data_IF_013760606989
#
_entry.id   IF_013760606989
#
_cell.length_a   1.000
_cell.length_b   1.000
_cell.length_c   1.000
_cell.angle_alpha   90.00
_cell.angle_beta   90.00
_cell.angle_gamma   90.00
#
_symmetry.space_group_name_H-M   'P 1'
#
loop_
_entity.id
_entity.type
_entity.pdbx_description
1 polymer ?
#
# COMPACT_ATOMS: atom_id res chain seq x y z
N UNK A 1 2.35 -30.17 8.22
CA UNK A 1 1.85 -28.59 7.94
C UNK A 1 3.50 -28.17 6.81
N UNK A 2 3.84 -28.94 6.04
CA UNK A 2 4.67 -28.62 4.93
C UNK A 2 4.54 -27.70 3.87
N UNK A 3 3.34 -27.16 3.82
CA UNK A 3 2.88 -26.20 2.98
C UNK A 3 3.18 -24.96 2.57
N UNK A 4 3.99 -24.60 4.25
CA UNK A 4 4.29 -23.22 4.41
C UNK A 4 6.01 -22.72 3.58
N UNK A 5 6.67 -24.07 3.96
CA UNK A 5 8.24 -23.88 3.66
C UNK A 5 8.37 -23.63 2.15
N UNK A 6 7.70 -24.52 0.87
CA UNK A 6 8.10 -24.44 -0.34
C UNK A 6 6.92 -23.17 -0.65
N UNK A 7 6.13 -22.23 0.10
CA UNK A 7 5.68 -21.00 -0.20
C UNK A 7 6.62 -19.98 0.01
N UNK A 8 7.87 -20.36 1.13
CA UNK A 8 8.93 -19.33 1.65
C UNK A 8 9.94 -19.21 0.30
N UNK A 9 10.81 -20.50 0.16
CA UNK A 9 11.53 -20.63 -0.99
C UNK A 9 11.46 -20.32 -2.09
N UNK A 10 10.16 -20.18 -2.97
CA UNK A 10 9.53 -19.51 -3.84
C UNK A 10 9.74 -17.98 -3.76
N UNK A 11 9.44 -17.39 -2.63
CA UNK A 11 9.26 -15.67 -2.31
C UNK A 11 11.02 -15.37 -2.31
N UNK A 12 12.26 -16.32 -1.84
CA UNK A 12 13.67 -16.68 -2.01
C UNK A 12 14.00 -15.58 -0.85
N UNK A 13 15.61 -16.12 -0.58
CA UNK A 13 15.91 -14.61 0.07
C UNK A 13 16.14 -13.63 -0.40
N UNK A 14 15.58 -12.59 -0.45
CA UNK A 14 15.49 -11.13 -1.21
C UNK A 14 17.17 -10.79 -0.79
N UNK A 15 17.95 -11.19 -2.02
CA UNK A 15 19.26 -10.48 -2.10
C UNK A 15 19.85 -9.16 -2.81
N UNK A 16 18.79 -8.26 -2.67
CA UNK A 16 18.71 -6.99 -3.52
C UNK A 16 19.36 -5.69 -2.48
N UNK A 17 19.80 -4.87 -2.95
CA UNK A 17 20.53 -3.58 -3.08
C UNK A 17 20.75 -3.19 -4.51
N UNK A 18 19.51 -3.29 -5.03
CA UNK A 18 19.07 -2.66 -6.09
C UNK A 18 18.44 -1.13 -6.50
N UNK A 19 18.38 -0.40 -7.35
CA UNK A 19 17.79 0.64 -7.43
C UNK A 19 17.45 0.96 -9.01
N UNK A 20 15.87 1.00 -9.07
CA UNK A 20 15.63 1.26 -10.39
C UNK A 20 14.97 2.56 -10.62
N UNK A 21 15.21 2.88 -11.77
CA UNK A 21 15.24 4.74 -11.89
C UNK A 21 13.81 5.17 -11.71
N UNK A 22 13.77 6.15 -11.11
CA UNK A 22 12.12 6.91 -10.74
C UNK A 22 11.68 7.53 -12.16
N UNK A 23 10.87 6.89 -12.73
CA UNK A 23 9.76 7.08 -13.47
C UNK A 23 8.24 7.29 -13.56
N UNK A 24 7.83 8.52 -12.59
CA UNK A 24 6.94 8.89 -11.90
C UNK A 24 5.99 9.76 -12.62
N UNK A 25 4.96 9.66 -12.87
CA UNK A 25 3.93 10.21 -13.53
C UNK A 25 2.92 11.13 -12.69
N UNK A 26 2.92 11.07 -12.07
CA UNK A 26 2.51 11.49 -10.69
C UNK A 26 3.36 11.75 -9.14
N UNK A 27 3.86 13.24 -8.55
CA UNK A 27 4.12 13.28 -7.81
C UNK A 27 3.99 14.20 -6.64
N UNK A 28 3.80 13.77 -5.24
CA UNK A 28 3.74 15.29 -4.43
C UNK A 28 5.05 15.71 -4.28
N UNK A 29 5.04 17.30 -3.52
CA UNK A 29 5.96 17.79 -3.14
C UNK A 29 6.43 16.97 -1.56
N UNK A 30 7.70 17.33 -0.91
CA UNK A 30 8.20 16.33 -0.14
C UNK A 30 7.89 16.99 1.45
N UNK A 31 7.34 16.22 2.41
CA UNK A 31 6.48 16.46 3.55
C UNK A 31 5.02 16.46 3.44
N UNK A 32 4.61 16.44 4.66
CA UNK A 32 2.75 15.89 4.93
C UNK A 32 2.54 16.93 5.26
N UNK A 33 1.10 17.68 4.38
CA UNK A 33 0.37 18.54 4.70
C UNK A 33 -1.21 18.53 4.92
N UNK A 34 -2.24 19.12 5.57
CA UNK A 34 -3.37 18.72 5.77
C UNK A 34 -3.26 19.14 3.91
N UNK A 35 -3.12 20.00 2.82
CA UNK A 35 -3.47 20.06 1.68
C UNK A 35 -2.91 18.72 0.79
N UNK A 36 -1.78 18.13 1.09
CA UNK A 36 -1.59 17.11 0.59
C UNK A 36 -2.59 15.60 0.58
N UNK A 37 -2.79 16.26 2.12
CA UNK A 37 -3.74 14.59 2.38
C UNK A 37 -4.92 14.78 1.82
N UNK A 38 -5.52 15.96 1.71
CA UNK A 38 -6.85 16.25 1.04
C UNK A 38 -6.35 15.86 -0.74
N UNK A 39 -5.73 16.68 -1.10
CA UNK A 39 -5.14 16.47 -2.46
C UNK A 39 -5.09 14.57 -3.38
N UNK A 40 -4.29 13.90 -2.11
CA UNK A 40 -4.60 12.19 -2.43
C UNK A 40 -5.57 12.05 -2.00
N UNK A 41 -6.19 12.38 -1.22
CA UNK A 41 -7.67 11.10 -1.02
C UNK A 41 -8.41 12.22 -2.12
N UNK A 42 -8.58 13.53 -2.79
CA UNK A 42 -9.56 13.72 -4.09
C UNK A 42 -8.89 12.74 -5.50
N UNK A 43 -7.18 12.68 -5.23
CA UNK A 43 -6.44 12.02 -6.61
C UNK A 43 -7.25 10.02 -6.26
N UNK A 44 -7.55 9.60 -5.21
CA UNK A 44 -8.04 8.36 -5.46
C UNK A 44 -9.48 8.32 -5.29
N UNK A 45 -10.31 9.34 -5.40
CA UNK A 45 -11.71 9.66 -5.82
C UNK A 45 -12.39 9.38 -4.13
N UNK A 46 -11.86 9.39 -3.10
CA UNK A 46 -12.18 8.80 -1.60
C UNK A 46 -13.43 9.73 -1.52
N UNK A 47 -14.45 8.84 -1.04
CA UNK A 47 -15.62 9.57 -0.05
C UNK A 47 -15.22 10.71 1.51
N UNK A 48 -15.91 11.64 0.87
CA UNK A 48 -15.63 12.75 2.82
C UNK A 48 -15.46 11.91 3.74
N UNK A 49 -16.02 10.95 4.31
CA UNK A 49 -15.66 10.40 5.64
C UNK A 49 -14.75 9.89 5.42
N UNK A 50 -14.28 9.18 4.78
CA UNK A 50 -12.32 8.64 4.30
C UNK A 50 -11.29 9.81 4.72
N UNK A 51 -11.78 10.81 3.58
CA UNK A 51 -11.07 12.09 3.25
C UNK A 51 -10.75 12.66 4.90
N UNK A 52 -11.96 12.97 5.80
CA UNK A 52 -11.83 13.51 7.38
C UNK A 52 -11.20 12.80 8.03
N UNK A 53 -10.99 11.40 8.13
CA UNK A 53 -10.50 10.55 8.49
C UNK A 53 -9.00 10.37 8.40
N UNK A 54 -8.36 10.74 7.11
CA UNK A 54 -7.08 10.88 7.09
C UNK A 54 -6.44 12.67 7.71
N UNK A 55 -7.29 13.35 7.38
CA UNK A 55 -7.01 14.52 8.11
C UNK A 55 -7.34 14.38 9.40
N UNK A 56 -7.96 14.09 10.38
CA UNK A 56 -8.06 13.76 11.52
C UNK A 56 -6.63 13.13 12.08
N UNK A 57 -6.20 11.88 11.60
CA UNK A 57 -4.80 11.06 11.51
C UNK A 57 -3.74 11.86 11.51
N UNK A 58 -3.53 13.00 10.36
CA UNK A 58 -2.31 13.88 9.85
C UNK A 58 -2.35 15.14 11.12
N UNK A 59 -3.61 15.24 11.75
CA UNK A 59 -3.61 16.38 12.69
C UNK A 59 -2.92 15.91 14.23
N UNK A 60 -2.74 14.09 14.05
CA UNK A 60 -2.88 13.44 15.34
C UNK A 60 -1.48 12.96 15.00
N UNK A 61 -1.17 12.93 13.90
CA UNK A 61 0.57 12.29 13.32
C UNK A 61 1.63 13.61 14.17
N UNK A 62 1.40 15.25 13.87
CA UNK A 62 1.67 16.50 13.79
C UNK A 62 1.73 16.29 15.58
N UNK A 63 0.51 16.42 16.16
CA UNK A 63 0.55 16.42 17.63
C UNK A 63 1.22 15.70 18.51
N UNK A 64 1.44 14.52 17.92
CA UNK A 64 2.09 13.46 18.37
C UNK A 64 3.28 13.36 18.85
N UNK A 65 4.77 13.54 19.92
CA UNK A 65 5.78 13.52 19.81
C UNK A 65 6.11 12.37 19.70
N UNK A 66 7.37 11.71 18.84
CA UNK A 66 8.33 10.44 18.99
C UNK A 66 7.96 9.58 20.12
N UNK A 67 7.45 8.18 19.85
CA UNK A 67 8.49 7.14 20.69
C UNK A 67 9.90 7.41 21.94
N UNK A 68 9.58 6.94 22.87
CA UNK A 68 10.48 7.45 23.69
C UNK A 68 11.40 5.81 24.25
N UNK A 69 11.11 4.82 23.32
CA UNK A 69 11.05 3.31 23.24
C UNK A 69 11.43 2.75 22.16
N UNK A 70 12.32 1.63 22.19
CA UNK A 70 13.14 0.59 20.85
C UNK A 70 14.45 1.63 20.46
N UNK A 71 14.31 1.91 19.99
CA UNK A 71 15.91 2.79 19.03
C UNK A 71 15.71 4.11 19.15
N UNK A 72 15.74 5.20 19.87
CA UNK A 72 15.21 6.07 19.55
C UNK A 72 16.41 7.54 18.83
N UNK A 73 17.72 7.03 19.17
CA UNK A 73 18.25 7.84 18.11
C UNK A 73 18.30 7.88 16.42
N UNK A 74 17.70 6.68 16.13
CA UNK A 74 17.00 6.29 14.69
C UNK A 74 16.18 6.73 14.12
N UNK A 75 15.42 6.62 15.22
CA UNK A 75 13.73 7.29 15.19
C UNK A 75 13.88 9.01 14.96
N UNK A 76 14.86 9.83 16.04
CA UNK A 76 14.89 11.15 16.52
C UNK A 76 15.34 11.59 14.47
N UNK A 77 16.23 10.87 13.95
CA UNK A 77 16.97 10.97 12.58
C UNK A 77 15.78 11.13 11.56
N UNK A 78 14.66 10.72 11.96
CA UNK A 78 13.39 10.35 10.55
C UNK A 78 13.00 12.29 9.81
N UNK A 79 13.64 12.87 9.01
CA UNK A 79 13.27 13.88 8.57
C UNK A 79 11.59 13.76 7.72
N UNK A 80 10.56 14.20 8.43
CA UNK A 80 9.35 13.68 7.58
C UNK A 80 9.17 14.46 6.70
N UNK A 81 9.92 16.01 6.78
CA UNK A 81 9.76 17.01 5.44
C UNK A 81 10.30 16.91 3.67
N UNK A 82 11.17 15.57 3.86
CA UNK A 82 12.27 15.28 3.54
C UNK A 82 11.58 14.13 2.23
N UNK A 83 10.20 13.20 3.09
CA UNK A 83 10.10 12.27 2.53
C UNK A 83 8.31 12.83 1.45
N UNK A 84 8.64 11.61 0.41
CA UNK A 84 7.51 12.08 -0.48
C UNK A 84 6.70 10.84 -0.27
N UNK A 85 5.24 11.27 0.03
CA UNK A 85 4.37 10.08 0.39
C UNK A 85 3.82 9.90 -0.39
N UNK A 86 3.31 10.44 -1.86
CA UNK A 86 2.81 9.66 -2.58
C UNK A 86 3.59 9.97 -4.12
N UNK A 87 3.61 8.85 -4.93
CA UNK A 87 4.40 8.53 -5.75
C UNK A 87 3.39 7.73 -6.49
N UNK A 88 2.97 7.85 -7.77
CA UNK A 88 2.40 6.83 -9.15
C UNK A 88 3.14 7.07 -10.63
N UNK A 89 3.64 5.52 -10.58
CA UNK A 89 3.89 5.16 -11.44
C UNK A 89 3.11 4.57 -12.83
N UNK A 90 2.83 5.28 -13.67
CA UNK A 90 1.20 4.31 -14.68
C UNK A 90 -0.13 4.90 -14.51
N UNK A 91 -0.58 4.42 -15.47
CA UNK A 91 -2.06 4.71 -15.73
C UNK A 91 -3.42 3.80 -15.04
N UNK A 92 -3.09 2.92 -14.33
CA UNK A 92 -4.10 1.85 -13.52
C UNK A 92 -3.50 0.53 -13.07
N UNK A 93 -4.19 0.23 -12.21
CA UNK A 93 -4.02 -1.34 -12.25
C UNK A 93 -4.40 -2.26 -13.22
N UNK A 94 -3.47 -3.52 -13.76
CA UNK A 94 -3.87 -4.33 -14.55
C UNK A 94 -4.25 -5.75 -13.80
N UNK A 95 -5.54 -6.08 -14.95
CA UNK A 95 -5.54 -7.52 -14.34
C UNK A 95 -4.65 -8.88 -14.89
N UNK A 96 -4.15 -8.29 -16.79
CA UNK A 96 -3.58 -9.07 -16.98
C UNK A 96 -1.95 -8.91 -16.68
N UNK A 97 -1.13 -10.07 -16.86
CA UNK A 97 -0.04 -9.51 -16.65
C UNK A 97 1.05 -9.44 -17.91
N UNK A 98 0.59 -9.54 -18.52
CA UNK A 98 1.34 -8.88 -20.29
C UNK A 98 0.81 -7.67 -20.34
N UNK A 99 0.20 -6.85 -19.91
CA UNK A 99 -0.41 -5.69 -19.60
C UNK A 99 0.48 -4.86 -18.87
N UNK A 100 1.32 -5.50 -17.63
CA UNK A 100 2.10 -4.66 -16.71
C UNK A 100 3.13 -3.71 -17.55
N UNK A 101 3.10 -3.03 -17.24
CA UNK A 101 4.77 -2.17 -17.48
C UNK A 101 5.88 -2.82 -17.76
N UNK A 102 6.65 -2.72 -18.35
CA UNK A 102 7.70 -4.08 -18.61
C UNK A 102 8.88 -3.19 -17.19
N UNK A 103 9.27 -2.16 -16.76
CA UNK A 103 9.87 -1.85 -15.50
C UNK A 103 9.44 -2.67 -14.17
N UNK A 104 7.93 -2.69 -13.94
CA UNK A 104 7.55 -3.32 -13.11
C UNK A 104 7.60 -4.94 -12.91
N UNK A 105 7.05 -5.29 -14.46
CA UNK A 105 7.38 -6.77 -14.67
C UNK A 105 8.66 -7.30 -14.51
N UNK A 106 9.48 -6.61 -15.22
CA UNK A 106 10.90 -6.79 -14.88
C UNK A 106 11.66 -6.78 -13.09
N UNK A 107 11.09 -5.85 -12.19
CA UNK A 107 11.04 -6.20 -10.96
C UNK A 107 10.40 -7.14 -10.10
N UNK A 108 9.21 -7.47 -10.23
CA UNK A 108 8.59 -8.47 -10.32
C UNK A 108 9.27 -10.11 -10.39
N UNK A 109 9.67 -9.99 -11.73
CA UNK A 109 10.12 -11.38 -12.38
C UNK A 109 11.27 -11.73 -11.37
N UNK A 110 12.25 -10.67 -11.04
CA UNK A 110 13.15 -10.42 -9.95
C UNK A 110 12.75 -11.01 -8.91
N UNK A 111 11.54 -11.10 -8.18
CA UNK A 111 10.80 -11.08 -7.03
C UNK A 111 10.30 -12.27 -7.24
N UNK A 112 10.08 -13.09 -8.03
CA UNK A 112 9.40 -14.77 -8.33
C UNK A 112 8.42 -14.71 -7.74
N UNK A 113 7.79 -13.29 -8.29
CA UNK A 113 5.87 -13.64 -7.96
C UNK A 113 4.77 -14.31 -9.30
N UNK A 114 5.45 -14.13 -10.55
CA UNK A 114 4.31 -14.90 -11.33
C UNK A 114 4.44 -16.66 -11.34
N UNK A 115 5.47 -17.24 -10.73
CA UNK A 115 6.27 -18.28 -10.67
C UNK A 115 5.14 -19.14 -9.11
N UNK A 116 5.13 -17.59 -7.90
CA UNK A 116 4.21 -18.02 -6.97
C UNK A 116 3.03 -18.00 -7.08
N UNK A 117 2.26 -17.08 -7.96
CA UNK A 117 1.46 -17.13 -8.58
C UNK A 117 0.29 -18.38 -8.79
N UNK A 118 1.29 -18.58 -10.09
CA UNK A 118 0.96 -19.83 -10.87
C UNK A 118 0.73 -21.32 -9.65
N UNK A 119 1.38 -20.97 -8.75
CA UNK A 119 2.04 -22.74 -7.60
C UNK A 119 1.37 -22.35 -6.75
N UNK A 120 0.83 -20.82 -6.24
CA UNK A 120 0.94 -21.12 -4.82
C UNK A 120 -0.24 -20.25 -4.40
N UNK A 121 -0.62 -18.83 -5.34
CA UNK A 121 -1.37 -17.95 -4.78
C UNK A 121 -2.46 -18.33 -5.68
N UNK A 122 -3.79 -18.10 -4.66
CA UNK A 122 -5.21 -18.27 -4.90
C UNK A 122 -6.01 -16.85 -5.47
N UNK A 123 -4.43 -16.05 -5.78
CA UNK A 123 -4.69 -14.51 -5.90
C UNK A 123 -3.63 -13.55 -5.08
N UNK A 124 -3.58 -12.52 -6.30
CA UNK A 124 -1.84 -11.71 -5.76
C UNK A 124 -2.78 -10.40 -5.72
N UNK A 125 -2.10 -9.65 -5.26
CA UNK A 125 -2.21 -8.04 -5.20
C UNK A 125 -0.64 -7.56 -5.05
N UNK A 126 -0.59 -6.61 -6.09
CA UNK A 126 1.04 -6.64 -6.69
C UNK A 126 0.81 -4.83 -5.93
N UNK A 127 1.77 -4.61 -4.80
CA UNK A 127 1.71 -2.75 -4.99
C UNK A 127 3.40 -2.49 -5.23
N UNK A 128 3.10 -1.46 -5.94
CA UNK A 128 4.34 -0.72 -6.88
C UNK A 128 4.14 0.89 -6.45
N UNK A 129 4.93 1.36 -5.19
CA UNK A 129 4.64 2.73 -4.73
C UNK A 129 3.56 2.58 -3.96
N UNK A 130 3.12 3.82 -4.57
CA UNK A 130 1.98 4.03 -2.91
C UNK A 130 0.50 3.78 -4.45
N UNK A 131 0.69 2.95 -5.23
CA UNK A 131 -0.86 2.07 -5.94
C UNK A 131 -0.39 0.69 -6.17
N UNK A 132 -1.14 0.05 -6.21
CA UNK A 132 -1.90 -1.33 -6.72
C UNK A 132 -1.40 -1.42 -8.45
N UNK A 133 -0.55 -2.25 -8.91
CA UNK A 133 -0.21 -2.35 -10.42
C UNK A 133 -0.74 -3.77 -10.67
N UNK A 134 -0.73 -5.08 -10.35
CA UNK A 134 -1.33 -6.03 -10.86
C UNK A 134 -2.73 -6.35 -9.79
N UNK A 135 -3.53 -6.76 -9.96
CA UNK A 135 -4.52 -7.37 -9.38
C UNK A 135 -5.38 -8.91 -9.80
N UNK A 136 -5.23 -10.02 -9.31
CA UNK A 136 -5.49 -11.41 -9.78
C UNK A 136 -6.42 -12.13 -8.77
N UNK A 137 -7.45 -12.88 -8.74
CA UNK A 137 -8.12 -13.70 -8.29
C UNK A 137 -8.98 -14.45 -8.76
N UNK A 138 -8.77 -16.07 -8.22
CA UNK A 138 -9.31 -17.14 -8.49
C UNK A 138 -10.61 -17.10 -8.87
N UNK A 139 -11.32 -17.06 -9.85
CA UNK A 139 -12.36 -17.16 -10.29
C UNK A 139 -13.42 -18.00 -9.48
N UNK A 140 -12.65 -19.62 -8.81
CA UNK A 140 -13.93 -20.22 -7.76
C UNK A 140 -14.09 -19.90 -6.21
N UNK A 141 -12.86 -18.78 -5.96
CA UNK A 141 -12.75 -17.91 -4.84
C UNK A 141 -14.32 -16.86 -5.14
N UNK A 142 -14.08 -16.52 -6.09
CA UNK A 142 -15.31 -15.29 -6.32
C UNK A 142 -17.16 -15.41 -6.45
N UNK A 143 -16.68 -17.28 -7.04
CA UNK A 143 -18.10 -18.11 -7.02
C UNK A 143 -17.96 -18.24 -5.10
N UNK A 144 -17.60 -18.34 -4.22
CA UNK A 144 -17.93 -18.67 -2.99
C UNK A 144 -17.97 -17.20 -2.13
N UNK A 145 -18.45 -15.70 -3.09
CA UNK A 145 -18.55 -15.21 -2.08
C UNK A 145 -17.22 -14.37 -1.29
N UNK A 146 -16.24 -14.58 -1.89
CA UNK A 146 -15.17 -14.20 -0.96
C UNK A 146 -14.58 -12.47 -1.91
N UNK A 147 -14.30 -11.73 -1.50
CA UNK A 147 -13.85 -10.18 -1.90
C UNK A 147 -12.12 -10.02 -1.43
N UNK A 148 -11.77 -10.18 -2.79
CA UNK A 148 -10.12 -9.46 -2.77
C UNK A 148 -9.96 -8.54 -3.46
N UNK A 149 -9.73 -7.71 -2.70
CA UNK A 149 -9.79 -6.39 -3.49
C UNK A 149 -8.27 -5.65 -2.72
N UNK A 150 -7.55 -4.57 -4.00
CA UNK A 150 -6.78 -3.42 -2.72
C UNK A 150 -8.07 -2.58 -2.14
N UNK A 151 -6.88 -2.27 -1.16
CA UNK A 151 -7.89 -1.22 -0.60
C UNK A 151 -8.80 -0.02 -1.19
N UNK A 152 -8.21 0.72 -2.34
CA UNK A 152 -8.92 2.16 -2.99
C UNK A 152 -10.12 1.17 -3.81
N UNK A 153 -10.12 0.16 -4.14
CA UNK A 153 -11.41 -0.51 -4.89
C UNK A 153 -12.28 -0.86 -4.08
N UNK A 154 -11.77 -1.57 -2.85
CA UNK A 154 -12.59 -2.24 -2.16
C UNK A 154 -13.03 -0.58 -1.01
N UNK A 155 -12.68 0.32 -1.39
CA UNK A 155 -13.58 1.20 -0.43
C UNK A 155 -14.60 1.95 -1.42
N UNK A 156 -14.26 1.75 -2.73
CA UNK A 156 -15.50 2.36 -3.68
C UNK A 156 -16.31 1.09 -4.10
N UNK A 157 -16.16 0.06 -3.88
CA UNK A 157 -16.97 -0.70 -4.36
C UNK A 157 -17.70 -1.39 -2.96
N UNK A 158 -17.07 -1.48 -1.66
CA UNK A 158 -17.72 -1.85 -0.63
C UNK A 158 -17.31 -1.13 0.44
N UNK A 159 -18.20 0.47 0.28
CA UNK A 159 -17.79 1.40 1.52
C UNK A 159 -18.32 0.96 2.13
N UNK A 160 -19.27 -0.04 2.94
CA UNK A 160 -20.12 -0.29 3.98
C UNK A 160 -19.09 -1.08 5.02
N UNK A 161 -18.61 -1.99 4.16
CA UNK A 161 -18.04 -2.87 5.05
C UNK A 161 -16.74 -2.10 5.65
N UNK A 162 -15.83 -1.13 4.18
CA UNK A 162 -14.75 -0.69 4.73
C UNK A 162 -14.91 0.56 5.80
N UNK A 163 -16.39 1.12 5.92
CA UNK A 163 -16.49 2.34 6.71
C UNK A 163 -16.78 1.49 8.29
N UNK A 164 -17.59 -0.32 8.20
CA UNK A 164 -17.74 -0.47 9.72
C UNK A 164 -16.13 -1.34 10.14
N UNK A 165 -15.50 -1.38 9.44
CA UNK A 165 -13.80 -2.05 9.93
C UNK A 165 -13.11 -0.89 10.02
N UNK A 166 -13.06 -0.30 9.24
CA UNK A 166 -11.29 1.02 9.26
C UNK A 166 -11.48 1.29 10.27
N UNK A 167 -10.07 0.91 11.16
CA UNK A 167 -9.72 1.59 12.14
C UNK A 167 -9.97 0.87 13.48
N UNK A 168 -11.03 0.21 13.48
CA UNK A 168 -11.63 -0.66 14.65
C UNK A 168 -10.31 -1.48 15.08
N UNK A 169 -9.83 -2.08 14.82
CA UNK A 169 -8.46 -2.49 15.57
C UNK A 169 -7.10 -1.98 15.64
N UNK A 170 -6.98 -0.94 14.63
CA UNK A 170 -5.82 -0.04 14.88
C UNK A 170 -5.94 1.02 14.47
N UNK A 171 -6.64 2.12 15.50
CA UNK A 171 -7.04 3.20 15.17
C UNK A 171 -5.98 4.25 14.52
N UNK A 172 -6.35 5.58 14.15
CA UNK A 172 -5.08 6.53 14.00
C UNK A 172 -5.04 6.83 15.34
N UNK A 173 -5.41 7.27 16.14
CA UNK A 173 -4.65 7.42 17.81
C UNK A 173 -4.04 6.52 18.57
N UNK A 174 -3.42 5.21 18.04
CA UNK A 174 -2.95 4.20 18.67
C UNK A 174 -1.75 4.75 18.98
N UNK A 175 -0.76 5.07 17.78
CA UNK A 175 0.64 5.66 17.68
C UNK A 175 1.28 6.18 16.89
N UNK A 176 2.24 6.96 16.72
CA UNK A 176 2.20 8.09 16.14
C UNK A 176 2.61 7.94 14.74
N UNK A 177 2.95 6.47 14.37
CA UNK A 177 3.15 5.96 12.42
C UNK A 177 1.82 5.11 12.37
N UNK A 178 1.07 4.76 13.26
CA UNK A 178 -0.62 4.35 12.82
C UNK A 178 -1.17 5.54 12.13
N UNK A 179 -0.86 6.75 12.97
CA UNK A 179 -1.66 8.12 12.73
C UNK A 179 -0.81 8.76 10.94
N UNK A 180 0.47 8.42 10.95
CA UNK A 180 0.91 8.76 9.83
C UNK A 180 0.49 7.56 8.57
N UNK A 181 0.07 6.35 9.15
CA UNK A 181 -0.28 5.45 7.74
C UNK A 181 -1.56 5.95 7.38
N UNK A 182 -2.37 6.11 8.37
CA UNK A 182 -4.20 6.38 8.28
C UNK A 182 -3.92 8.12 7.51
N UNK A 183 -3.45 8.59 7.56
CA UNK A 183 -3.08 9.89 7.14
C UNK A 183 -3.26 9.79 5.32
#
# INVERSE_FOLDING_TARGET
>A
MPANQEAMDVVGDYKSGWHDPENSTIRFDFGLSEKVVREISALKDEPEWMTDIRVKAYRHFVERPMPTWGNTPMLGEIDFDNICYFLRSGEGTEDDWDDVPEDIRNTFDKLGIPEAEQKWLSGVTAQYESETVYHSIREDLEKQGVVFLDMDSGLKEYEEIVRRYFGTVVPFSDNKFSALNTA
#
